data_IF_426864897306
#
_entry.id   IF_426864897306
#
_cell.length_a   1.000
_cell.length_b   1.000
_cell.length_c   1.000
_cell.angle_alpha   90.00
_cell.angle_beta   90.00
_cell.angle_gamma   90.00
#
_symmetry.space_group_name_H-M   'P 1'
#
loop_
_entity.id
_entity.type
_entity.pdbx_description
1 polymer ?
#
# COMPACT_ATOMS: atom_id res chain seq x y z
N UNK A 1 -20.03 -16.19 24.17
CA UNK A 1 -19.94 -15.63 22.92
C UNK A 1 -19.01 -15.69 21.89
N UNK A 2 -19.22 -16.19 20.93
CA UNK A 2 -17.76 -15.97 20.12
C UNK A 2 -17.26 -14.77 19.46
N UNK A 3 -15.70 -14.10 19.69
CA UNK A 3 -15.33 -12.85 19.37
C UNK A 3 -15.27 -13.13 17.80
N UNK A 4 -15.24 -12.00 17.06
CA UNK A 4 -15.04 -11.60 15.68
C UNK A 4 -14.52 -10.67 15.61
N UNK A 5 -13.03 -10.66 14.61
CA UNK A 5 -12.11 -9.81 14.46
C UNK A 5 -11.86 -9.54 12.92
N UNK A 6 -11.74 -8.82 12.45
CA UNK A 6 -11.82 -7.94 11.07
C UNK A 6 -9.97 -8.19 10.83
N UNK A 7 -9.99 -8.89 10.06
CA UNK A 7 -7.84 -8.77 9.45
C UNK A 7 -7.87 -8.03 8.17
N UNK A 8 -7.32 -7.08 8.08
CA UNK A 8 -7.10 -5.80 7.20
C UNK A 8 -6.15 -6.44 5.51
N UNK A 9 -6.82 -6.53 4.76
CA UNK A 9 -5.80 -6.44 3.65
C UNK A 9 -4.68 -5.40 2.92
N UNK A 10 -3.78 -5.48 2.47
CA UNK A 10 -3.15 -4.64 1.89
C UNK A 10 -4.06 -3.59 1.17
N UNK A 11 -4.79 -4.09 0.04
CA UNK A 11 -5.27 -3.49 -0.92
C UNK A 11 -6.65 -2.40 -0.35
N UNK A 12 -7.30 -3.00 0.95
CA UNK A 12 -8.09 -2.67 1.71
C UNK A 12 -7.52 -1.60 3.01
N UNK A 13 -6.26 -1.47 3.07
CA UNK A 13 -5.37 -0.18 3.92
C UNK A 13 -5.35 1.30 2.34
N UNK A 14 -4.49 0.22 1.36
CA UNK A 14 -4.34 1.45 0.65
C UNK A 14 -5.90 2.01 -0.13
N UNK A 15 -6.44 1.25 -0.42
CA UNK A 15 -8.07 2.31 -1.00
C UNK A 15 -8.69 3.07 0.08
N UNK A 16 -8.32 2.54 1.47
CA UNK A 16 -8.94 3.41 2.79
C UNK A 16 -8.07 4.46 3.00
N UNK A 17 -6.97 4.50 2.36
CA UNK A 17 -6.20 5.83 2.22
C UNK A 17 -6.10 6.65 1.17
N UNK A 18 -6.68 6.24 0.51
CA UNK A 18 -6.89 7.23 -0.69
C UNK A 18 -8.30 7.77 -1.06
N UNK A 19 -9.35 7.84 0.57
CA UNK A 19 -10.77 8.47 0.86
C UNK A 19 -11.17 8.52 -0.29
N UNK A 20 -11.20 7.53 -1.14
CA UNK A 20 -12.12 7.56 -2.30
C UNK A 20 -13.58 7.76 -2.05
N UNK A 21 -14.78 7.87 -2.92
CA UNK A 21 -16.10 7.98 -2.35
C UNK A 21 -16.67 6.59 -1.97
N UNK A 22 -17.75 6.36 -1.45
CA UNK A 22 -18.38 4.98 -1.50
C UNK A 22 -19.25 4.82 -3.08
N UNK A 23 -18.38 3.65 -3.84
CA UNK A 23 -19.13 3.42 -5.05
C UNK A 23 -19.98 1.93 -5.29
N UNK A 24 -20.84 2.21 -5.88
CA UNK A 24 -21.84 1.37 -6.46
C UNK A 24 -21.14 0.00 -7.18
N UNK A 25 -20.93 -0.63 -6.04
CA UNK A 25 -19.68 -2.18 -7.00
C UNK A 25 -20.77 -3.00 -7.80
N UNK A 26 -22.15 -2.86 -7.91
CA UNK A 26 -22.57 -3.44 -8.99
C UNK A 26 -22.58 -2.91 -10.44
N UNK A 27 -22.44 -2.13 -10.70
CA UNK A 27 -22.74 -0.93 -12.11
C UNK A 27 -21.52 -1.06 -13.00
N UNK A 28 -20.19 -0.99 -12.26
CA UNK A 28 -19.17 -1.12 -12.94
C UNK A 28 -17.78 -1.92 -12.11
N UNK A 29 -17.38 -2.52 -12.98
CA UNK A 29 -16.33 -3.91 -12.46
C UNK A 29 -15.04 -3.03 -12.99
N UNK A 30 -13.75 -3.71 -12.48
CA UNK A 30 -12.47 -3.21 -12.67
C UNK A 30 -12.33 -1.62 -12.20
N UNK A 31 -12.73 -0.60 -11.66
CA UNK A 31 -12.03 0.54 -12.00
C UNK A 31 -11.16 0.63 -11.30
N UNK A 32 -10.27 1.58 -12.48
CA UNK A 32 -8.71 1.77 -12.29
C UNK A 32 -9.16 3.16 -10.86
N UNK A 33 -8.48 3.02 -9.58
CA UNK A 33 -8.34 3.67 -8.70
C UNK A 33 -6.68 4.96 -9.05
N UNK A 34 -6.90 6.17 -9.48
CA UNK A 34 -6.20 7.20 -10.16
C UNK A 34 -5.75 8.38 -8.57
N UNK A 35 -5.86 7.67 -7.81
CA UNK A 35 -5.37 8.66 -6.10
C UNK A 35 -3.89 8.44 -6.00
N UNK A 36 -3.58 9.44 -5.53
CA UNK A 36 -1.93 9.34 -5.47
C UNK A 36 -1.76 9.38 -3.63
N UNK A 37 -0.86 8.97 -3.21
CA UNK A 37 -0.22 8.43 -2.05
C UNK A 37 0.73 9.50 -1.48
N UNK A 38 1.19 9.40 -0.38
CA UNK A 38 1.91 10.13 -0.10
C UNK A 38 3.25 8.91 0.44
N UNK A 39 4.69 9.23 0.65
CA UNK A 39 5.26 8.12 0.80
C UNK A 39 5.22 7.41 2.31
N UNK A 40 4.77 8.48 3.36
CA UNK A 40 4.41 8.32 4.49
C UNK A 40 3.57 7.57 5.15
N UNK A 41 2.25 7.76 4.22
CA UNK A 41 1.35 6.73 4.15
C UNK A 41 1.64 5.77 4.28
N UNK A 42 2.48 5.20 3.23
CA UNK A 42 2.99 3.86 2.56
C UNK A 42 3.18 3.38 3.81
N UNK A 43 4.84 3.80 4.63
CA UNK A 43 5.43 3.40 5.50
C UNK A 43 4.24 3.21 6.40
N UNK A 44 3.55 3.97 6.99
CA UNK A 44 2.00 3.78 8.17
C UNK A 44 2.00 2.43 7.77
N UNK A 45 1.19 2.24 7.00
CA UNK A 45 0.84 0.68 6.45
C UNK A 45 1.79 -0.04 6.06
N UNK A 46 2.93 0.26 5.93
CA UNK A 46 3.91 -1.40 6.08
C UNK A 46 3.75 -1.45 7.36
N UNK A 47 3.90 -0.12 8.57
CA UNK A 47 4.21 -0.63 9.93
C UNK A 47 2.59 -1.37 10.67
N UNK A 48 1.69 -1.19 9.99
CA UNK A 48 0.57 -1.70 10.21
C UNK A 48 0.39 -3.21 9.87
N UNK A 49 1.34 -3.55 8.44
CA UNK A 49 1.08 -4.82 7.95
C UNK A 49 2.50 -5.75 8.54
N UNK A 50 3.49 -5.06 9.20
CA UNK A 50 4.85 -5.83 9.92
C UNK A 50 4.59 -6.77 10.53
N UNK A 51 3.37 -6.65 11.24
CA UNK A 51 3.43 -8.25 11.92
C UNK A 51 2.88 -9.64 11.24
N UNK A 52 2.43 -9.34 9.52
CA UNK A 52 1.79 -10.42 8.95
C UNK A 52 3.24 -10.67 7.64
N UNK A 53 3.54 -9.35 7.47
CA UNK A 53 5.01 -9.66 6.31
C UNK A 53 6.02 -10.54 6.54
N UNK A 54 6.34 -11.65 6.02
CA UNK A 54 7.52 -12.62 5.41
C UNK A 54 9.02 -11.54 5.57
N UNK A 55 8.73 -10.44 5.33
CA UNK A 55 9.85 -9.82 5.31
C UNK A 55 10.84 -9.80 6.45
N UNK A 56 12.01 -10.18 5.77
CA UNK A 56 13.26 -9.85 7.02
C UNK A 56 13.50 -7.79 7.58
N UNK A 57 13.46 -7.46 6.60
CA UNK A 57 13.39 -5.65 6.86
C UNK A 57 12.10 -5.08 6.65
N UNK A 58 12.04 -3.73 6.99
CA UNK A 58 10.69 -2.95 6.56
C UNK A 58 10.83 -2.58 5.27
N UNK A 59 12.21 -2.28 4.82
CA UNK A 59 12.54 -2.17 3.09
C UNK A 59 11.45 -3.34 2.46
N UNK A 60 11.73 -4.27 2.62
CA UNK A 60 10.82 -5.99 2.25
C UNK A 60 9.34 -5.59 2.15
N UNK A 61 9.04 -5.33 3.48
CA UNK A 61 7.26 -4.84 3.45
C UNK A 61 7.02 -3.54 2.84
N UNK A 62 7.69 -2.41 3.09
CA UNK A 62 7.45 -1.35 1.60
C UNK A 62 7.19 -1.88 0.77
N UNK A 63 7.80 -2.61 -0.66
CA UNK A 63 8.26 -3.24 -1.62
C UNK A 63 7.21 -3.47 -1.57
N UNK A 64 6.14 -4.50 -0.82
CA UNK A 64 5.25 -5.34 -0.99
C UNK A 64 4.24 -4.77 -1.12
N UNK A 65 3.93 -3.15 0.03
CA UNK A 65 2.76 -2.14 -0.98
C UNK A 65 2.67 -1.86 -1.70
N UNK A 66 4.02 -1.63 -2.39
CA UNK A 66 4.31 -0.73 -3.22
C UNK A 66 3.83 -1.36 -4.48
N UNK A 67 4.01 -2.40 -4.50
CA UNK A 67 3.55 -3.66 -5.96
C UNK A 67 1.78 -4.31 -5.37
N UNK A 68 1.60 -4.01 -4.25
CA UNK A 68 0.09 -4.06 -4.52
C UNK A 68 -0.57 -2.26 -5.47
N UNK A 69 0.10 -0.96 -4.41
CA UNK A 69 -0.49 0.05 -4.83
C UNK A 69 -0.33 -0.20 -6.56
N UNK A 70 0.55 -0.49 -7.12
CA UNK A 70 0.72 -0.82 -9.07
C UNK A 70 -0.59 -1.92 -8.96
N UNK A 71 -0.82 -2.38 -8.64
CA UNK A 71 -1.88 -3.48 -8.99
C UNK A 71 -3.36 -2.42 -8.64
N UNK A 72 -3.64 -1.70 -7.81
CA UNK A 72 -4.51 -1.06 -7.65
C UNK A 72 -4.65 -0.11 -8.67
N UNK A 73 -3.79 1.03 -9.14
CA UNK A 73 -3.33 1.86 -10.06
C UNK A 73 -2.74 3.16 -9.55
N UNK A 74 -2.66 3.29 -8.13
CA UNK A 74 -1.84 4.45 -7.58
C UNK A 74 -1.01 4.69 -7.97
N UNK A 75 -0.67 6.22 -7.66
CA UNK A 75 0.51 6.82 -7.87
C UNK A 75 1.55 6.99 -6.69
N UNK A 76 2.43 7.33 -6.67
CA UNK A 76 3.04 7.57 -5.14
C UNK A 76 3.99 9.10 -5.03
N UNK A 77 3.65 9.98 -4.57
CA UNK A 77 4.53 11.24 -4.82
C UNK A 77 4.15 11.74 -6.01
N UNK A 78 3.33 11.23 -7.07
CA UNK A 78 3.57 11.53 -8.52
C UNK A 78 4.76 10.84 -9.66
N UNK A 79 4.76 9.78 -8.60
CA UNK A 79 5.89 8.67 -9.06
C UNK A 79 5.25 7.50 -9.91
N UNK A 80 5.76 6.37 -10.44
CA UNK A 80 4.87 5.03 -10.89
C UNK A 80 5.45 4.25 -9.52
N UNK A 81 4.83 3.46 -8.83
CA UNK A 81 5.41 2.89 -8.01
C UNK A 81 6.53 1.76 -8.08
N UNK A 82 6.65 1.44 -9.53
CA UNK A 82 7.62 0.37 -10.23
C UNK A 82 9.29 1.09 -9.81
N UNK A 83 9.06 2.66 -9.64
CA UNK A 83 10.36 4.06 -10.09
C UNK A 83 10.79 4.05 -8.33
N UNK A 84 9.61 3.93 -7.73
CA UNK A 84 10.17 4.21 -6.52
C UNK A 84 11.00 2.88 -5.73
N UNK A 85 10.35 1.53 -6.00
CA UNK A 85 10.53 0.24 -6.07
C UNK A 85 12.62 -0.02 -6.44
N UNK A 86 12.67 0.81 -7.43
CA UNK A 86 13.78 0.38 -7.49
C UNK A 86 15.16 1.79 -7.27
N UNK A 87 14.30 2.73 -6.70
CA UNK A 87 15.08 3.94 -5.97
C UNK A 87 14.97 3.09 -4.71
N UNK A 88 14.70 2.47 -4.22
CA UNK A 88 14.83 1.64 -2.96
C UNK A 88 16.15 0.59 -3.23
N UNK A 89 16.00 0.22 -4.02
CA UNK A 89 16.92 -1.05 -4.50
C UNK A 89 18.42 -0.32 -4.85
N UNK A 90 18.11 0.69 -4.94
CA UNK A 90 19.45 1.69 -5.31
C UNK A 90 19.95 2.15 -4.11
N UNK A 91 19.18 1.89 -2.99
CA UNK A 91 19.68 3.02 -1.68
C UNK A 91 19.52 4.25 -2.06
N UNK A 92 18.58 4.55 -2.67
CA UNK A 92 18.88 6.64 -2.69
C UNK A 92 17.95 6.63 -2.05
N UNK A 93 16.73 6.47 -1.35
CA UNK A 93 15.63 6.52 -0.61
C UNK A 93 15.57 5.40 0.93
N UNK A 94 15.93 6.39 1.90
CA UNK A 94 16.55 6.20 3.18
C UNK A 94 14.98 5.62 3.49
N UNK A 95 15.03 4.08 4.19
CA UNK A 95 13.76 3.45 4.59
C UNK A 95 14.49 3.41 6.12
N UNK A 96 13.37 3.47 6.71
CA UNK A 96 13.47 3.38 8.52
C UNK A 96 13.60 2.15 8.68
N UNK A 97 14.56 1.78 9.66
CA UNK A 97 14.70 0.10 9.81
C UNK A 97 13.24 -0.59 10.70
N UNK A 98 12.24 0.58 11.96
CA UNK A 98 11.50 0.08 12.70
C UNK A 98 10.10 0.48 11.77
#
# INVERSE_FOLDING_TARGET
QAAIDVVPSAASLIIKALKEPPRDRKKVKHVKHSGNLSFDEIVAIARTMRPRSMARKLEGTIKEILGTASSVGCTIDGSHPHDIIDKIKSKEIDVPDE
#
